data_IF_208471060834
#
_entry.id   IF_208471060834
#
_cell.length_a   1.000
_cell.length_b   1.000
_cell.length_c   1.000
_cell.angle_alpha   90.00
_cell.angle_beta   90.00
_cell.angle_gamma   90.00
#
_symmetry.space_group_name_H-M   'P 1'
#
loop_
_entity.id
_entity.type
_entity.pdbx_description
1 polymer ?
#
# COMPACT_ATOMS: atom_id res chain seq x y z
N UNK A 1 20.99 -5.62 11.23
CA UNK A 1 20.21 -6.11 11.69
C UNK A 1 19.09 -5.24 13.09
N UNK A 2 18.31 -5.37 12.97
CA UNK A 2 17.20 -4.41 13.82
C UNK A 2 15.90 -5.41 14.59
N UNK A 3 15.80 -6.28 14.14
CA UNK A 3 14.90 -6.91 15.15
C UNK A 3 15.23 -7.33 16.19
N UNK A 4 14.49 -7.26 17.04
CA UNK A 4 14.33 -7.80 18.97
C UNK A 4 15.17 -8.92 19.20
N UNK A 5 15.05 -10.42 18.27
CA UNK A 5 15.96 -11.45 18.27
C UNK A 5 17.03 -11.53 17.88
N UNK A 6 17.34 -11.09 16.63
CA UNK A 6 18.61 -10.55 16.46
C UNK A 6 19.53 -9.76 17.18
N UNK A 7 18.92 -8.85 17.81
CA UNK A 7 19.49 -8.01 18.64
C UNK A 7 20.02 -8.25 19.87
N UNK A 8 19.05 -9.39 20.67
CA UNK A 8 19.21 -10.18 21.87
C UNK A 8 20.71 -10.94 21.24
N UNK A 9 20.13 -11.85 20.08
CA UNK A 9 22.05 -12.60 20.00
C UNK A 9 22.80 -12.12 19.95
N UNK A 10 23.02 -10.53 18.99
CA UNK A 10 24.41 -10.23 18.80
C UNK A 10 24.62 -9.36 20.07
N UNK A 11 23.74 -9.25 21.61
CA UNK A 11 23.91 -9.29 22.87
C UNK A 11 24.72 -9.99 23.20
N UNK A 12 24.65 -11.59 23.08
CA UNK A 12 25.13 -13.12 23.78
C UNK A 12 23.84 -13.01 24.64
N UNK A 13 22.51 -12.56 24.10
CA UNK A 13 21.35 -12.53 25.33
C UNK A 13 20.53 -13.82 24.76
N UNK A 14 21.02 -15.12 24.55
CA UNK A 14 20.70 -15.88 24.24
C UNK A 14 19.02 -16.47 24.92
N UNK A 15 19.17 -16.72 26.24
CA UNK A 15 18.04 -17.05 26.45
C UNK A 15 16.84 -15.82 26.82
N UNK A 16 17.23 -14.74 26.75
CA UNK A 16 16.32 -13.71 26.38
C UNK A 16 15.55 -14.18 25.03
N UNK A 17 16.24 -13.88 23.90
CA UNK A 17 16.23 -14.33 22.53
C UNK A 17 14.98 -15.32 22.36
N UNK A 18 15.30 -16.72 23.39
CA UNK A 18 14.86 -17.90 23.51
C UNK A 18 13.13 -17.74 23.99
N UNK A 19 13.37 -16.93 25.20
CA UNK A 19 11.67 -16.50 25.80
C UNK A 19 11.25 -15.20 24.71
N UNK A 20 11.58 -14.68 24.18
CA UNK A 20 11.03 -13.52 22.98
C UNK A 20 10.57 -14.62 21.67
N UNK A 21 11.24 -15.50 21.35
CA UNK A 21 10.89 -16.35 20.30
C UNK A 21 9.87 -17.42 21.12
N UNK A 22 9.32 -17.25 22.12
CA UNK A 22 8.23 -18.53 22.90
C UNK A 22 7.21 -17.43 22.76
N UNK A 23 7.19 -16.51 23.02
CA UNK A 23 6.11 -15.30 23.27
C UNK A 23 5.85 -15.17 21.91
N UNK A 24 6.31 -15.01 20.88
CA UNK A 24 6.14 -15.06 19.28
C UNK A 24 5.32 -16.15 18.46
N UNK A 25 6.06 -17.47 18.79
CA UNK A 25 5.37 -18.67 18.47
C UNK A 25 3.55 -18.70 19.37
N UNK A 26 3.83 -18.53 20.26
CA UNK A 26 2.16 -18.68 21.22
C UNK A 26 1.51 -18.11 20.63
N UNK A 27 2.08 -16.25 20.37
CA UNK A 27 1.08 -15.12 19.38
C UNK A 27 1.06 -15.86 18.15
N UNK A 28 1.76 -16.11 17.50
CA UNK A 28 1.52 -16.35 15.82
C UNK A 28 1.29 -17.58 15.35
N UNK A 29 1.44 -18.88 16.30
CA UNK A 29 1.09 -20.36 16.01
C UNK A 29 2.31 -20.61 15.07
N UNK A 30 1.81 -21.71 13.49
CA UNK A 30 2.42 -21.89 13.10
C UNK A 30 2.56 -20.68 11.67
N UNK A 31 2.45 -19.24 11.94
CA UNK A 31 2.72 -18.34 10.99
C UNK A 31 4.04 -17.53 11.68
N UNK A 32 4.70 -18.16 12.62
CA UNK A 32 5.74 -17.28 13.41
C UNK A 32 7.19 -18.26 12.37
N UNK A 33 8.08 -17.69 11.89
CA UNK A 33 9.12 -18.08 10.99
C UNK A 33 10.58 -17.14 11.56
N UNK A 34 11.65 -17.63 11.91
CA UNK A 34 13.11 -17.07 12.74
C UNK A 34 13.76 -16.58 10.88
N UNK A 35 13.90 -15.37 10.37
CA UNK A 35 14.10 -14.83 9.32
C UNK A 35 16.15 -15.31 8.89
N UNK A 36 16.75 -15.89 8.79
CA UNK A 36 18.04 -15.38 7.86
C UNK A 36 18.43 -14.63 7.20
N UNK A 37 19.40 -13.82 7.12
CA UNK A 37 19.52 -13.29 6.15
C UNK A 37 21.19 -12.96 5.86
N UNK A 38 21.69 -13.23 4.38
CA UNK A 38 23.29 -12.93 4.50
C UNK A 38 23.57 -11.77 3.38
N UNK A 39 23.92 -10.75 4.23
CA UNK A 39 24.03 -9.40 3.13
C UNK A 39 25.85 -9.29 3.41
N UNK A 40 26.65 -10.57 3.76
CA UNK A 40 27.82 -10.08 3.53
C UNK A 40 28.82 -9.72 4.82
N UNK A 41 27.97 -9.54 5.99
CA UNK A 41 28.37 -9.05 7.39
C UNK A 41 28.80 -10.30 8.16
N UNK A 42 29.72 -10.17 9.05
CA UNK A 42 30.34 -11.19 9.70
C UNK A 42 29.50 -11.61 10.93
N UNK A 43 28.87 -9.91 11.34
CA UNK A 43 27.79 -10.23 12.65
C UNK A 43 26.65 -10.76 12.40
N UNK A 44 26.86 -10.94 11.41
CA UNK A 44 25.28 -11.67 10.81
C UNK A 44 25.20 -13.10 10.71
N UNK A 45 26.53 -13.40 9.74
CA UNK A 45 26.79 -15.20 10.03
C UNK A 45 26.58 -15.78 11.64
N UNK A 46 27.10 -14.67 12.71
CA UNK A 46 27.40 -15.34 14.14
C UNK A 46 25.62 -15.18 14.62
N UNK A 47 25.20 -14.23 14.40
CA UNK A 47 23.65 -14.64 14.68
C UNK A 47 23.10 -15.22 13.98
N UNK A 48 22.48 -16.24 12.54
CA UNK A 48 21.98 -16.71 11.90
C UNK A 48 22.74 -18.20 12.43
N UNK A 49 24.07 -18.59 12.76
CA UNK A 49 24.32 -19.72 13.61
C UNK A 49 23.23 -19.81 15.13
N UNK A 50 23.04 -18.81 15.76
CA UNK A 50 22.13 -18.71 16.57
C UNK A 50 20.61 -19.14 16.82
N UNK A 51 20.25 -18.19 15.27
CA UNK A 51 19.41 -17.89 14.62
C UNK A 51 18.44 -19.93 14.51
N UNK A 52 19.35 -20.48 13.77
CA UNK A 52 19.70 -21.99 13.40
C UNK A 52 19.26 -22.24 14.34
N UNK A 53 20.34 -22.56 15.46
CA UNK A 53 20.45 -22.89 17.16
C UNK A 53 19.02 -22.80 17.42
N UNK A 54 18.08 -21.90 17.73
CA UNK A 54 16.70 -21.44 18.29
C UNK A 54 15.77 -22.00 17.49
N UNK A 55 16.01 -22.19 16.04
CA UNK A 55 14.92 -22.78 14.87
C UNK A 55 14.89 -24.20 15.13
N UNK A 56 15.90 -24.93 15.67
CA UNK A 56 15.89 -26.48 16.35
C UNK A 56 15.90 -26.73 17.32
N UNK A 57 15.96 -25.79 18.36
CA UNK A 57 15.55 -25.73 19.76
C UNK A 57 14.11 -25.59 20.19
N UNK A 58 13.51 -25.14 19.21
CA UNK A 58 12.08 -24.38 19.57
C UNK A 58 11.27 -25.22 18.00
N UNK A 59 11.72 -25.58 17.28
CA UNK A 59 11.05 -26.45 16.06
C UNK A 59 10.34 -25.30 15.12
N UNK A 60 10.91 -24.18 15.77
CA UNK A 60 10.58 -22.43 14.75
C UNK A 60 11.27 -22.72 13.36
N UNK A 61 10.40 -22.60 11.90
CA UNK A 61 10.72 -22.37 10.96
C UNK A 61 11.50 -21.30 10.13
N UNK A 62 12.46 -21.41 9.72
CA UNK A 62 13.73 -20.88 9.07
C UNK A 62 12.98 -19.77 7.78
N UNK A 63 13.25 -18.69 7.24
CA UNK A 63 13.48 -18.03 6.18
C UNK A 63 14.04 -17.41 5.88
N UNK A 64 14.21 -17.51 4.61
CA UNK A 64 15.60 -16.67 4.10
C UNK A 64 15.29 -15.35 3.19
N UNK A 65 16.07 -14.49 3.46
CA UNK A 65 15.94 -13.00 2.14
C UNK A 65 16.63 -12.24 2.58
N UNK A 66 16.90 -11.23 1.67
CA UNK A 66 17.79 -10.49 1.20
C UNK A 66 17.71 -9.32 1.63
N UNK A 67 16.71 -8.50 2.43
CA UNK A 67 16.04 -7.21 2.51
C UNK A 67 16.44 -5.98 1.59
N UNK A 68 15.96 -6.04 0.47
CA UNK A 68 16.44 -5.90 -0.87
C UNK A 68 15.73 -4.09 -1.02
N UNK A 69 17.04 -3.31 -1.29
CA UNK A 69 16.62 -1.42 -1.14
C UNK A 69 17.10 -1.57 -2.69
N UNK A 70 17.47 -2.18 -3.85
CA UNK A 70 17.72 -2.08 -5.03
C UNK A 70 17.99 -3.30 -5.73
N UNK A 71 17.87 -3.02 -7.39
CA UNK A 71 17.18 -4.01 -8.08
C UNK A 71 18.96 -5.06 -8.33
N UNK A 72 19.45 -4.57 -8.94
CA UNK A 72 21.10 -4.54 -9.02
C UNK A 72 21.91 -4.24 -8.13
N UNK A 73 22.98 -5.42 -8.48
CA UNK A 73 24.58 -4.79 -7.73
C UNK A 73 25.04 -3.65 -7.43
N UNK A 74 25.34 -3.31 -8.92
CA UNK A 74 25.74 -1.97 -9.18
C UNK A 74 24.48 -0.64 -8.94
N UNK A 75 23.69 -0.93 -8.38
CA UNK A 75 22.52 0.66 -8.03
C UNK A 75 23.13 0.87 -6.17
N UNK A 76 24.44 0.08 -5.53
CA UNK A 76 24.56 0.14 -4.43
C UNK A 76 24.87 1.49 -4.02
N UNK A 77 25.61 2.21 -5.34
CA UNK A 77 26.03 3.76 -5.34
C UNK A 77 24.70 4.62 -5.28
N UNK A 78 23.62 4.30 -6.10
CA UNK A 78 22.30 5.00 -6.07
C UNK A 78 21.69 5.33 -5.15
N UNK A 79 21.82 3.93 -4.42
CA UNK A 79 20.83 3.75 -3.07
C UNK A 79 22.18 4.66 -1.90
N UNK A 80 23.02 4.65 -1.89
CA UNK A 80 24.12 5.19 -0.77
C UNK A 80 23.90 6.78 -1.42
N UNK A 81 24.05 6.96 -2.32
CA UNK A 81 23.01 8.88 -2.79
C UNK A 81 21.81 9.16 -2.29
N UNK A 82 20.59 8.17 -2.08
CA UNK A 82 19.42 8.81 -1.93
C UNK A 82 19.55 8.46 -0.57
N UNK A 83 20.39 7.74 0.14
CA UNK A 83 20.31 7.90 1.53
C UNK A 83 21.45 9.70 1.89
N UNK A 84 21.90 9.70 1.46
CA UNK A 84 22.63 10.91 1.80
C UNK A 84 21.62 12.26 1.47
N UNK A 85 20.65 12.07 0.51
CA UNK A 85 19.91 13.16 0.29
C UNK A 85 19.00 13.15 1.24
N UNK A 86 18.43 11.77 1.44
CA UNK A 86 17.44 11.57 2.67
C UNK A 86 17.69 12.10 4.56
N UNK A 87 18.87 12.34 4.30
CA UNK A 87 19.55 12.35 5.38
C UNK A 87 20.25 13.96 5.66
N UNK A 88 20.17 14.43 4.73
CA UNK A 88 20.66 16.13 4.74
C UNK A 88 22.39 16.10 4.71
N UNK A 89 22.67 14.96 4.35
CA UNK A 89 24.14 14.72 4.19
C UNK A 89 25.34 14.53 3.02
N UNK A 90 26.25 14.94 2.58
CA UNK A 90 26.88 14.26 1.70
C UNK A 90 27.63 12.97 1.49
N UNK A 91 28.38 12.60 0.38
CA UNK A 91 28.82 11.51 -0.08
C UNK A 91 30.31 11.10 0.74
N UNK A 92 30.88 12.71 0.85
CA UNK A 92 32.12 13.00 1.73
C UNK A 92 31.96 12.92 3.20
N UNK A 93 31.19 13.33 3.66
CA UNK A 93 30.64 13.00 5.29
C UNK A 93 30.89 11.67 5.54
N UNK A 94 32.08 11.21 6.52
CA UNK A 94 32.24 9.94 6.90
C UNK A 94 31.05 10.09 8.32
N UNK A 95 30.68 10.48 8.94
CA UNK A 95 29.43 9.92 9.94
C UNK A 95 28.41 9.64 9.13
N UNK A 96 28.29 9.66 7.94
CA UNK A 96 27.01 9.30 7.42
C UNK A 96 26.25 7.93 7.46
N UNK A 97 25.15 8.14 7.41
CA UNK A 97 24.28 6.77 7.00
C UNK A 97 24.41 5.69 6.08
N UNK A 98 24.86 5.02 6.37
CA UNK A 98 25.86 4.23 4.55
C UNK A 98 25.26 2.47 5.14
N UNK A 99 25.15 1.88 3.97
CA UNK A 99 24.70 0.15 3.99
C UNK A 99 26.42 -0.46 4.48
N UNK A 100 26.68 -1.13 5.14
CA UNK A 100 27.70 -1.61 5.32
C UNK A 100 28.18 -2.44 4.13
N UNK A 101 27.53 -3.18 3.13
CA UNK A 101 27.75 -3.89 1.75
C UNK A 101 26.60 -3.48 0.49
N UNK A 102 27.13 -3.79 -0.27
CA UNK A 102 26.67 -4.27 -1.67
C UNK A 102 25.55 -4.84 -2.22
N UNK A 103 25.38 -5.77 -0.77
CA UNK A 103 24.43 -6.79 -1.03
C UNK A 103 23.20 -7.24 -0.64
N UNK A 104 22.70 -5.32 -0.65
CA UNK A 104 21.20 -5.54 -0.86
C UNK A 104 20.04 -5.40 -1.56
N UNK A 105 20.33 -6.13 -3.46
CA UNK A 105 19.81 -6.41 -4.10
C UNK A 105 19.17 -7.50 -4.58
N UNK A 106 18.39 -7.63 -5.31
CA UNK A 106 17.34 -8.63 -5.27
C UNK A 106 18.30 -9.25 -6.46
N UNK A 107 18.62 -10.34 -5.59
CA UNK A 107 19.48 -11.62 -5.88
C UNK A 107 18.36 -12.52 -6.63
N UNK A 108 19.13 -13.29 -7.77
CA UNK A 108 18.77 -14.64 -8.74
C UNK A 108 18.59 -15.65 -7.40
N UNK A 109 17.54 -16.62 -7.66
CA UNK A 109 17.31 -17.33 -7.34
C UNK A 109 18.25 -18.58 -7.11
N UNK A 110 19.22 -18.48 -8.02
CA UNK A 110 20.93 -19.36 -8.23
C UNK A 110 21.85 -18.68 -7.31
N UNK A 111 21.83 -17.37 -7.13
CA UNK A 111 22.55 -16.32 -5.98
C UNK A 111 21.83 -17.28 -4.45
N UNK A 112 20.52 -16.90 -4.45
CA UNK A 112 20.03 -17.05 -2.53
C UNK A 112 20.55 -18.64 -2.61
N UNK A 113 20.25 -19.57 -3.88
CA UNK A 113 20.31 -21.08 -3.47
C UNK A 113 21.97 -21.24 -3.20
N UNK A 114 22.62 -20.39 -3.63
CA UNK A 114 24.37 -20.60 -3.04
C UNK A 114 24.46 -20.22 -1.87
N UNK A 115 24.20 -18.92 -1.60
CA UNK A 115 24.21 -18.42 -0.14
C UNK A 115 23.80 -18.42 0.88
N UNK A 116 22.77 -19.47 0.95
CA UNK A 116 21.88 -20.40 1.41
C UNK A 116 21.83 -22.02 1.28
N UNK A 117 23.10 -22.49 0.61
CA UNK A 117 23.37 -24.16 0.36
C UNK A 117 22.99 -24.60 1.28
N UNK A 118 23.35 -24.42 2.78
CA UNK A 118 23.31 -25.07 3.85
C UNK A 118 22.24 -25.05 4.72
N UNK A 119 21.02 -24.29 3.96
CA UNK A 119 19.67 -24.27 4.76
C UNK A 119 18.77 -23.92 3.55
N UNK A 120 18.59 -25.16 2.62
CA UNK A 120 17.72 -25.17 1.91
C UNK A 120 16.09 -24.96 1.85
N UNK A 121 15.53 -25.18 3.28
CA UNK A 121 14.22 -25.35 3.90
C UNK A 121 14.50 -23.69 3.91
N UNK A 122 14.92 -23.16 4.57
CA UNK A 122 14.44 -21.34 4.52
C UNK A 122 14.75 -20.78 3.22
N UNK A 123 14.73 -21.41 2.65
CA UNK A 123 14.32 -20.71 0.91
C UNK A 123 12.95 -20.96 0.35
N UNK A 124 12.72 -22.58 0.48
CA UNK A 124 11.91 -23.33 0.47
C UNK A 124 10.64 -22.69 1.50
N UNK A 125 10.94 -22.39 2.55
CA UNK A 125 9.71 -21.74 3.26
C UNK A 125 9.19 -20.23 2.82
N UNK A 126 9.91 -19.39 1.81
CA UNK A 126 10.16 -18.66 0.63
C UNK A 126 8.54 -18.72 0.35
N UNK A 127 8.61 -19.57 -0.55
CA UNK A 127 7.84 -19.95 -1.21
C UNK A 127 6.12 -20.71 -0.31
N UNK A 128 6.44 -21.06 0.27
CA UNK A 128 5.34 -21.88 1.05
C UNK A 128 4.79 -20.39 1.87
N UNK A 129 5.41 -19.28 2.76
CA UNK A 129 4.87 -18.28 2.20
C UNK A 129 4.22 -17.61 1.49
N UNK A 130 4.41 -17.58 0.55
CA UNK A 130 3.92 -16.50 -0.56
C UNK A 130 2.49 -17.53 -1.14
N UNK A 131 2.82 -18.87 -1.19
CA UNK A 131 1.39 -19.21 -1.53
C UNK A 131 0.23 -19.66 -0.52
N UNK A 132 0.77 -18.90 0.76
CA UNK A 132 -0.52 -18.76 2.08
C UNK A 132 -0.95 -17.36 1.84
N UNK A 133 -0.10 -16.36 1.37
CA UNK A 133 -0.54 -14.81 1.08
C UNK A 133 -1.52 -14.61 -0.27
N UNK A 134 -2.71 -14.86 0.11
CA UNK A 134 -4.03 -14.94 -0.97
C UNK A 134 -4.72 -13.45 -0.78
N UNK A 135 -4.32 -12.07 -0.79
CA UNK A 135 -4.93 -10.70 -0.49
C UNK A 135 -5.80 -10.50 -1.90
N UNK A 136 -6.51 -10.51 -1.74
CA UNK A 136 -7.34 -9.74 -3.25
C UNK A 136 -8.32 -8.58 -2.83
N UNK A 137 -7.54 -7.50 -3.41
CA UNK A 137 -8.29 -6.03 -3.42
C UNK A 137 -8.82 -5.90 -4.74
N UNK A 138 -10.09 -5.17 -4.51
CA UNK A 138 -11.30 -5.21 -5.27
C UNK A 138 -11.39 -3.99 -6.11
N UNK A 139 -10.14 -3.50 -6.95
CA UNK A 139 -9.78 -2.53 -7.45
C UNK A 139 -10.78 -2.49 -8.63
N UNK A 140 -11.60 -1.35 -8.05
CA UNK A 140 -12.75 -0.72 -9.32
C UNK A 140 -13.55 -0.64 -9.06
N UNK A 141 -14.30 -1.02 -7.86
CA UNK A 141 -15.49 -0.60 -7.04
C UNK A 141 -15.38 0.51 -6.48
N UNK A 142 -16.70 1.62 -6.96
CA UNK A 142 -16.72 2.94 -6.30
C UNK A 142 -17.65 2.50 -4.99
N UNK A 143 -16.68 3.28 -4.27
CA UNK A 143 -17.58 3.22 -3.03
C UNK A 143 -18.05 4.92 -2.93
N UNK A 144 -19.21 4.88 -3.15
CA UNK A 144 -19.59 6.50 -2.72
C UNK A 144 -20.38 6.49 -1.68
N UNK A 145 -20.15 7.84 -0.85
CA UNK A 145 -20.97 8.32 0.30
C UNK A 145 -22.50 7.98 0.03
N UNK A 146 -23.23 7.83 0.88
CA UNK A 146 -24.43 7.54 0.69
C UNK A 146 -25.04 9.55 0.95
N UNK A 147 -25.86 10.03 -0.18
CA UNK A 147 -26.68 10.79 -0.03
C UNK A 147 -27.73 10.76 0.62
N UNK A 148 -28.08 12.14 1.53
CA UNK A 148 -29.37 12.11 2.26
C UNK A 148 -30.10 12.33 1.73
N UNK A 149 -31.24 11.99 1.05
CA UNK A 149 -32.56 12.80 0.29
C UNK A 149 -33.73 13.03 1.43
N UNK A 150 -34.53 14.09 0.46
CA UNK A 150 -35.96 14.38 1.10
C UNK A 150 -36.75 12.78 1.23
N UNK A 151 -37.87 13.03 2.28
CA UNK A 151 -38.45 12.12 2.25
C UNK A 151 -39.76 11.84 0.91
N UNK A 152 -39.61 11.06 0.22
CA UNK A 152 -40.34 10.78 -0.75
C UNK A 152 -39.72 11.15 -2.08
N UNK A 153 -39.11 10.86 -1.87
CA UNK A 153 -37.32 10.41 -3.28
C UNK A 153 -36.85 9.45 -3.17
N UNK A 154 -36.47 9.05 -3.98
CA UNK A 154 -34.86 8.02 -4.50
C UNK A 154 -33.78 8.92 -5.13
N UNK A 155 -32.84 8.41 -5.16
CA UNK A 155 -32.23 9.40 -5.35
C UNK A 155 -31.48 9.58 -6.78
N UNK A 156 -32.67 8.99 -7.85
CA UNK A 156 -32.45 9.24 -9.28
C UNK A 156 -33.73 10.84 -9.66
N UNK A 157 -34.88 10.02 -8.90
CA UNK A 157 -36.15 11.28 -8.84
C UNK A 157 -35.47 12.63 -8.06
N UNK A 158 -34.84 12.96 -7.02
CA UNK A 158 -34.25 13.66 -6.38
C UNK A 158 -33.12 14.19 -7.53
N UNK A 159 -32.35 14.13 -7.97
CA UNK A 159 -31.55 14.25 -8.78
C UNK A 159 -32.08 14.88 -10.25
N UNK A 160 -33.20 14.63 -10.48
CA UNK A 160 -34.00 15.18 -12.04
C UNK A 160 -35.40 16.09 -11.36
N UNK A 161 -35.42 15.77 -10.25
CA UNK A 161 -36.41 16.93 -9.79
C UNK A 161 -35.34 18.70 -9.92
N UNK A 162 -33.86 18.38 -8.92
CA UNK A 162 -33.43 19.24 -9.39
C UNK A 162 -32.45 19.81 -10.21
N UNK A 163 -31.91 18.71 -11.34
CA UNK A 163 -31.77 19.26 -13.11
C UNK A 163 -32.90 19.84 -12.98
N UNK A 164 -34.25 19.84 -13.31
CA UNK A 164 -35.78 19.93 -14.00
C UNK A 164 -35.80 21.98 -13.26
N UNK A 165 -35.34 21.67 -12.09
CA UNK A 165 -35.25 22.88 -11.60
C UNK A 165 -33.92 23.90 -11.95
N UNK A 166 -32.95 23.33 -12.38
CA UNK A 166 -31.92 24.03 -13.06
C UNK A 166 -32.07 24.54 -14.17
N UNK A 167 -32.27 23.41 -15.27
CA UNK A 167 -33.21 23.82 -16.46
C UNK A 167 -33.84 25.44 -16.38
N UNK A 168 -34.84 25.31 -15.79
CA UNK A 168 -35.76 26.20 -15.60
C UNK A 168 -35.22 27.54 -15.09
N UNK A 169 -34.23 27.84 -14.17
CA UNK A 169 -33.20 28.78 -14.00
C UNK A 169 -32.30 29.52 -14.66
N UNK A 170 -31.86 28.42 -16.01
CA UNK A 170 -30.47 28.89 -17.00
C UNK A 170 -31.18 29.00 -18.25
N UNK A 171 -32.56 28.55 -18.25
CA UNK A 171 -33.22 28.90 -19.75
C UNK A 171 -34.93 29.63 -19.30
N UNK A 172 -35.14 30.73 -19.92
CA UNK A 172 -36.03 31.26 -19.76
C UNK A 172 -37.29 30.42 -20.34
N UNK A 173 -37.03 30.02 -21.64
CA UNK A 173 -37.89 28.79 -22.34
C UNK A 173 -36.89 27.79 -22.86
N UNK A 174 -37.13 26.61 -22.27
CA UNK A 174 -36.05 25.21 -22.71
C UNK A 174 -36.74 24.75 -23.63
N UNK A 175 -35.81 25.01 -24.82
CA UNK A 175 -35.98 24.04 -26.40
C UNK A 175 -36.00 22.76 -25.82
N UNK A 176 -36.75 22.03 -26.81
CA UNK A 176 -37.37 20.83 -26.97
C UNK A 176 -35.70 19.93 -26.91
N UNK A 177 -34.98 19.90 -27.82
CA UNK A 177 -33.53 19.76 -27.88
C UNK A 177 -33.14 19.39 -26.51
N UNK A 178 -33.08 20.84 -25.20
CA UNK A 178 -32.39 21.00 -24.28
C UNK A 178 -33.26 19.47 -23.55
N UNK A 179 -34.10 19.67 -23.44
CA UNK A 179 -35.38 18.72 -22.26
C UNK A 179 -35.02 17.58 -23.01
N UNK A 180 -35.05 17.03 -24.28
CA UNK A 180 -34.59 15.68 -24.64
C UNK A 180 -32.78 15.08 -24.15
N UNK A 181 -32.09 16.26 -24.27
CA UNK A 181 -30.31 15.91 -23.98
C UNK A 181 -30.71 15.75 -22.51
N UNK A 182 -31.48 16.31 -21.72
CA UNK A 182 -31.23 16.02 -20.25
C UNK A 182 -32.34 14.89 -19.97
N UNK A 183 -33.23 14.44 -20.65
CA UNK A 183 -33.72 13.35 -20.15
C UNK A 183 -32.99 12.11 -20.59
N UNK A 184 -32.06 12.22 -21.48
CA UNK A 184 -30.89 11.06 -22.09
C UNK A 184 -30.05 11.04 -21.02
N UNK A 185 -29.12 11.94 -20.90
CA UNK A 185 -28.50 12.03 -19.34
C UNK A 185 -28.84 11.44 -18.37
N UNK A 186 -30.08 12.02 -17.55
CA UNK A 186 -30.57 11.59 -16.35
C UNK A 186 -30.62 10.07 -16.63
N UNK A 187 -31.41 9.16 -17.59
CA UNK A 187 -31.42 8.06 -17.92
C UNK A 187 -29.95 7.25 -17.83
N UNK A 188 -29.13 7.71 -18.18
CA UNK A 188 -27.45 7.14 -18.60
C UNK A 188 -27.28 6.88 -16.83
N UNK A 189 -27.57 8.56 -16.57
CA UNK A 189 -26.70 8.38 -14.79
C UNK A 189 -27.28 7.68 -14.03
N UNK A 190 -28.50 6.85 -14.03
CA UNK A 190 -29.81 6.77 -13.22
C UNK A 190 -29.00 5.07 -13.45
N UNK A 191 -28.87 4.72 -15.10
CA UNK A 191 -28.79 3.68 -15.23
C UNK A 191 -27.35 2.72 -14.82
N UNK A 192 -26.55 3.35 -14.38
CA UNK A 192 -25.13 3.25 -14.30
C UNK A 192 -24.59 3.33 -12.49
N UNK A 193 -26.23 4.00 -11.79
CA UNK A 193 -25.56 4.28 -10.45
C UNK A 193 -24.57 5.66 -10.19
N UNK A 194 -25.26 6.12 -10.78
CA UNK A 194 -24.20 7.70 -10.43
C UNK A 194 -24.90 8.98 -9.82
N UNK A 195 -26.30 8.76 -9.86
CA UNK A 195 -27.28 9.79 -9.68
C UNK A 195 -26.37 10.23 -7.84
N UNK A 196 -25.97 9.79 -7.23
CA UNK A 196 -25.35 9.90 -5.56
C UNK A 196 -23.80 10.69 -5.75
N UNK A 197 -23.34 10.56 -6.57
CA UNK A 197 -22.08 10.91 -7.54
C UNK A 197 -22.62 12.81 -8.02
N UNK A 198 -23.73 12.50 -8.46
CA UNK A 198 -24.00 14.04 -8.95
C UNK A 198 -24.26 14.78 -8.15
N UNK A 199 -25.30 14.11 -6.97
CA UNK A 199 -26.20 15.26 -6.03
C UNK A 199 -24.75 15.63 -4.95
N UNK A 200 -23.67 14.77 -4.53
CA UNK A 200 -22.37 14.73 -3.27
C UNK A 200 -21.99 16.04 -4.61
N UNK A 201 -21.62 16.02 -5.33
CA UNK A 201 -20.63 16.98 -6.32
C UNK A 201 -21.34 18.64 -6.12
N UNK A 202 -22.51 18.39 -6.57
CA UNK A 202 -23.73 19.29 -6.08
C UNK A 202 -23.66 20.46 -5.40
N UNK A 203 -23.72 18.90 -4.04
CA UNK A 203 -24.21 19.86 -2.57
C UNK A 203 -22.39 20.71 -2.55
N UNK A 204 -21.53 19.89 -2.65
CA UNK A 204 -20.42 20.53 -2.35
C UNK A 204 -20.49 21.99 -3.03
N UNK A 205 -20.61 21.97 -4.30
CA UNK A 205 -21.00 23.30 -5.38
C UNK A 205 -22.20 24.18 -4.94
N UNK A 206 -22.62 24.16 -4.37
CA UNK A 206 -24.17 24.82 -3.67
C UNK A 206 -23.93 25.62 -2.78
N UNK A 207 -22.96 24.35 -1.49
CA UNK A 207 -22.40 25.12 -0.32
C UNK A 207 -21.55 25.69 -0.54
N UNK A 208 -20.81 25.48 -1.19
CA UNK A 208 -19.34 26.68 -1.62
C UNK A 208 -19.90 27.72 -2.42
N UNK A 209 -21.19 28.01 -3.13
CA UNK A 209 -21.31 29.36 -3.61
C UNK A 209 -22.09 30.06 -2.32
N UNK A 210 -23.31 29.18 -1.76
CA UNK A 210 -23.52 29.63 -0.51
C UNK A 210 -22.33 30.36 0.67
N UNK A 211 -21.59 29.98 0.90
CA UNK A 211 -20.54 30.54 1.16
C UNK A 211 -19.46 31.50 0.93
N UNK A 212 -20.02 31.86 -0.49
CA UNK A 212 -19.26 32.65 -0.99
C UNK A 212 -17.85 32.24 -1.06
N UNK A 213 -17.46 30.73 -1.02
CA UNK A 213 -16.19 30.29 -1.19
C UNK A 213 -16.05 29.66 -2.78
N UNK A 214 -15.32 30.43 -3.50
CA UNK A 214 -14.87 30.69 -5.06
C UNK A 214 -15.10 29.07 -5.60
N UNK A 215 -15.85 29.44 -6.37
CA UNK A 215 -15.58 27.85 -6.85
C UNK A 215 -15.53 28.11 -8.78
N UNK A 216 -14.15 26.72 -9.31
CA UNK A 216 -13.76 27.40 -10.65
C UNK A 216 -15.17 26.98 -12.02
N UNK A 217 -15.10 27.54 -12.90
CA UNK A 217 -15.88 27.28 -14.19
C UNK A 217 -16.23 25.52 -14.22
N UNK A 218 -15.63 24.56 -13.93
CA UNK A 218 -15.63 23.40 -14.06
C UNK A 218 -14.65 23.17 -15.26
N UNK A 219 -13.94 21.79 -15.09
CA UNK A 219 -13.12 21.29 -15.89
C UNK A 219 -13.01 19.66 -15.91
N UNK A 220 -12.67 19.33 -17.19
CA UNK A 220 -12.73 17.77 -17.84
C UNK A 220 -13.67 17.35 -18.56
N UNK A 221 -14.12 16.70 -18.48
CA UNK A 221 -15.31 16.06 -19.50
C UNK A 221 -16.62 16.14 -18.58
N UNK A 222 -16.64 16.53 -17.44
CA UNK A 222 -18.07 16.95 -16.81
C UNK A 222 -18.66 18.25 -17.56
N UNK A 223 -17.99 19.00 -18.28
CA UNK A 223 -18.18 20.33 -18.76
C UNK A 223 -19.33 19.90 -19.57
N UNK A 224 -19.21 18.34 -20.65
CA UNK A 224 -20.05 18.73 -21.65
C UNK A 224 -21.40 17.91 -21.42
N UNK A 225 -21.35 17.77 -19.71
CA UNK A 225 -23.08 17.31 -19.27
C UNK A 225 -23.53 18.52 -19.09
N UNK A 226 -25.22 18.49 -19.26
CA UNK A 226 -25.74 19.20 -19.41
C UNK A 226 -26.31 20.09 -17.61
#
# INVERSE_FOLDING_TARGET
MKGEIPSLLQKGRFDEARQVCLFYQDLYKDDFYLEVQDTGLEEQKEVNQALVQLSRELSIPLVATNDVHYLYRKDARTQDVLLCIQTGKTLKDTDRLKFASSEFYFRSPEEMGKVFSDLPEAISNSRAISEKCNLKLDLGKIHLPHYQIPSGYDLNGYLKKLCQEGVSNRYATASSTVLKRLEVELNIIGRMGYAGYFLVVWDFARYAKEKQILVGPGRGSVTGSL
#
